data_IF_307670924401
#
_entry.id   IF_307670924401
#
_cell.length_a   1.000
_cell.length_b   1.000
_cell.length_c   1.000
_cell.angle_alpha   90.00
_cell.angle_beta   90.00
_cell.angle_gamma   90.00
#
_symmetry.space_group_name_H-M   'P 1'
#
loop_
_entity.id
_entity.type
_entity.pdbx_description
1 polymer ?
#
# COMPACT_ATOMS: atom_id res chain seq x y z
N UNK A 1 -21.32 4.17 -13.57
CA UNK A 1 -22.06 5.17 -12.38
C UNK A 1 -23.18 6.18 -12.21
N UNK A 2 -24.33 6.14 -11.97
CA UNK A 2 -25.49 6.61 -12.08
C UNK A 2 -25.85 8.35 -11.48
N UNK A 3 -26.13 9.15 -12.40
CA UNK A 3 -25.77 10.60 -11.89
C UNK A 3 -26.13 10.96 -10.66
N UNK A 4 -27.05 10.30 -9.56
CA UNK A 4 -27.44 10.18 -8.52
C UNK A 4 -26.79 9.28 -7.60
N UNK A 5 -26.30 8.57 -7.89
CA UNK A 5 -24.46 8.17 -7.32
C UNK A 5 -23.49 8.90 -7.48
N UNK A 6 -23.50 9.54 -8.36
CA UNK A 6 -22.33 10.48 -8.73
C UNK A 6 -22.47 12.04 -7.81
N UNK A 7 -24.14 12.58 -7.70
CA UNK A 7 -24.21 13.58 -7.20
C UNK A 7 -23.79 13.56 -4.99
N UNK A 8 -24.64 12.04 -4.96
CA UNK A 8 -24.18 11.93 -3.60
C UNK A 8 -22.70 11.64 -3.21
N UNK A 9 -21.59 11.37 -4.21
CA UNK A 9 -20.35 10.89 -3.88
C UNK A 9 -19.52 12.40 -4.02
N UNK A 10 -20.04 13.71 -4.72
CA UNK A 10 -19.94 15.07 -4.78
C UNK A 10 -20.19 15.80 -3.70
N UNK A 11 -21.64 15.39 -3.09
CA UNK A 11 -21.86 16.15 -1.97
C UNK A 11 -20.88 15.43 -1.09
N UNK A 12 -20.70 14.19 -0.44
CA UNK A 12 -19.69 13.91 0.59
C UNK A 12 -18.46 14.50 0.33
N UNK A 13 -17.62 14.52 -0.79
CA UNK A 13 -16.38 15.25 -1.07
C UNK A 13 -16.22 16.51 -0.66
N UNK A 14 -17.06 17.13 -1.10
CA UNK A 14 -17.49 18.57 -0.28
C UNK A 14 -17.40 18.95 1.46
N UNK A 15 -18.17 18.07 1.71
CA UNK A 15 -18.40 17.23 3.81
C UNK A 15 -17.39 17.38 4.24
N UNK A 16 -16.22 16.35 3.07
CA UNK A 16 -14.92 15.78 3.60
C UNK A 16 -14.02 16.81 3.35
N UNK A 17 -13.99 17.71 2.49
CA UNK A 17 -12.99 18.80 2.32
C UNK A 17 -12.59 19.51 3.41
N UNK A 18 -11.37 19.97 3.78
CA UNK A 18 -9.71 19.03 2.50
C UNK A 18 -9.65 17.96 2.80
N UNK A 19 -9.93 16.93 3.42
CA UNK A 19 -9.88 15.53 3.61
C UNK A 19 -10.07 14.75 2.31
N UNK A 20 -9.55 13.72 2.40
CA UNK A 20 -10.18 12.79 0.88
C UNK A 20 -11.18 11.99 1.68
N UNK A 21 -12.34 12.00 0.99
CA UNK A 21 -13.31 11.95 0.60
C UNK A 21 -13.39 9.83 0.40
N UNK A 22 -13.83 9.10 0.96
CA UNK A 22 -14.05 7.60 0.55
C UNK A 22 -14.81 6.85 0.17
N UNK A 23 -15.38 5.86 -0.18
CA UNK A 23 -17.06 5.01 -0.65
C UNK A 23 -16.88 3.73 -1.61
N UNK A 24 -17.77 3.47 -1.49
CA UNK A 24 -18.24 2.58 -2.47
C UNK A 24 -19.25 2.83 -3.14
N UNK A 25 -19.17 2.55 -4.55
CA UNK A 25 -20.52 2.15 -5.10
C UNK A 25 -21.22 0.97 -4.92
N UNK A 26 -22.08 0.64 -4.74
CA UNK A 26 -23.21 -0.72 -4.18
C UNK A 26 -23.89 -0.65 -4.92
N UNK A 27 -24.36 -1.78 -5.01
CA UNK A 27 -26.10 -2.47 -5.76
C UNK A 27 -27.12 -3.53 -4.78
N UNK A 28 -27.62 -2.60 -4.55
CA UNK A 28 -28.51 -3.17 -3.46
C UNK A 28 -29.13 -4.57 -3.93
N UNK A 29 -30.08 -5.23 -3.08
CA UNK A 29 -30.60 -6.39 -3.31
C UNK A 29 -32.00 -6.29 -4.53
N UNK A 30 -32.55 -4.84 -4.24
CA UNK A 30 -33.23 -4.72 -5.20
C UNK A 30 -32.81 -4.32 -6.61
N UNK A 31 -31.43 -4.31 -6.63
CA UNK A 31 -30.60 -3.66 -8.19
C UNK A 31 -30.32 -2.05 -8.24
N UNK A 32 -30.54 -1.43 -7.10
CA UNK A 32 -30.42 0.21 -7.13
C UNK A 32 -29.30 0.11 -6.90
N UNK A 33 -28.47 0.86 -7.55
CA UNK A 33 -27.24 1.77 -7.65
C UNK A 33 -27.27 2.83 -6.77
N UNK A 34 -26.06 2.70 -5.64
CA UNK A 34 -26.19 4.11 -4.44
C UNK A 34 -24.45 3.97 -4.41
N UNK A 35 -24.40 5.41 -3.78
CA UNK A 35 -23.07 5.87 -3.30
C UNK A 35 -23.20 5.49 -1.71
N UNK A 36 -21.75 4.75 -1.10
CA UNK A 36 -21.92 4.43 0.66
C UNK A 36 -20.90 5.12 0.68
N UNK A 37 -20.92 6.08 1.66
CA UNK A 37 -20.04 6.53 2.29
C UNK A 37 -19.05 6.07 3.27
N UNK A 38 -17.72 5.70 3.08
CA UNK A 38 -16.66 5.31 3.97
C UNK A 38 -16.25 6.41 4.79
N UNK A 39 -16.21 5.94 5.86
CA UNK A 39 -14.85 6.89 7.04
C UNK A 39 -13.75 6.77 6.71
N UNK A 40 -12.85 7.19 6.38
CA UNK A 40 -11.73 7.94 6.36
C UNK A 40 -10.65 7.58 7.40
N UNK A 41 -9.69 6.39 7.73
CA UNK A 41 -9.34 6.04 8.99
C UNK A 41 -7.82 6.70 8.54
N UNK A 42 -7.60 7.36 7.66
CA UNK A 42 -6.05 7.81 8.09
C UNK A 42 -5.55 8.61 8.70
N UNK A 43 -4.77 8.61 9.28
CA UNK A 43 -4.12 9.61 10.16
C UNK A 43 -3.82 10.79 9.53
N UNK A 44 -3.09 11.01 8.01
CA UNK A 44 -2.96 12.24 7.27
C UNK A 44 -4.43 11.87 6.19
N UNK A 45 -5.73 12.20 6.99
CA UNK A 45 -7.01 12.00 5.82
C UNK A 45 -6.57 13.27 4.42
N UNK A 46 -5.72 14.05 4.77
CA UNK A 46 -6.16 15.13 3.24
C UNK A 46 -4.99 14.90 2.26
N UNK A 47 -3.88 13.69 2.47
CA UNK A 47 -3.00 12.99 1.57
C UNK A 47 -3.71 11.83 0.82
N UNK A 48 -4.12 11.41 2.07
CA UNK A 48 -4.13 9.56 1.74
C UNK A 48 -5.52 9.43 2.14
N UNK A 49 -6.18 7.95 1.77
CA UNK A 49 -7.30 7.44 2.68
C UNK A 49 -6.75 5.99 2.92
N UNK A 50 -8.05 6.03 4.26
CA UNK A 50 -7.65 3.78 4.41
C UNK A 50 -8.84 4.11 4.50
N UNK A 51 -9.88 3.24 4.27
CA UNK A 51 -10.82 3.07 4.45
C UNK A 51 -11.35 2.02 5.42
N UNK A 52 -12.22 2.65 6.72
CA UNK A 52 -12.29 2.26 7.86
C UNK A 52 -12.91 0.60 7.67
N UNK A 53 -12.10 -0.44 8.48
CA UNK A 53 -13.19 -1.76 8.12
C UNK A 53 -14.56 -2.15 8.37
N UNK A 54 -14.70 -0.89 9.41
CA UNK A 54 -16.38 -1.21 9.69
C UNK A 54 -17.28 -0.99 8.64
N UNK A 55 -16.42 0.48 8.30
CA UNK A 55 -17.65 0.89 6.97
C UNK A 55 -17.75 0.33 5.66
N UNK A 56 -16.08 -0.62 5.57
CA UNK A 56 -16.52 -2.11 4.20
C UNK A 56 -17.21 -2.80 4.62
N UNK A 57 -17.38 -3.61 6.00
CA UNK A 57 -17.93 -4.84 6.37
C UNK A 57 -20.01 -4.15 6.31
N UNK A 58 -19.95 -2.75 6.74
CA UNK A 58 -21.20 -2.51 6.77
C UNK A 58 -22.02 -2.08 4.86
N UNK A 59 -20.52 -1.56 4.34
CA UNK A 59 -21.41 -1.64 2.81
C UNK A 59 -21.50 -3.10 2.26
N UNK A 60 -21.09 -4.23 2.48
CA UNK A 60 -21.17 -5.62 2.16
C UNK A 60 -22.68 -6.08 2.60
N UNK A 61 -22.81 -5.63 3.79
CA UNK A 61 -24.02 -5.79 4.43
C UNK A 61 -25.41 -5.20 3.58
N UNK A 62 -24.91 -4.38 2.77
CA UNK A 62 -25.73 -3.30 2.67
C UNK A 62 -26.15 -3.66 0.92
N UNK A 63 -24.94 -4.24 0.15
CA UNK A 63 -24.96 -4.38 -1.05
C UNK A 63 -24.07 -4.91 -1.96
N UNK A 64 -24.14 -5.40 -2.92
CA UNK A 64 -23.09 -5.79 -3.65
C UNK A 64 -21.57 -4.35 -3.86
N UNK A 65 -20.94 -4.38 -3.84
CA UNK A 65 -19.40 -3.74 -3.91
C UNK A 65 -19.36 -3.52 -5.31
N UNK A 66 -19.73 -2.81 -6.57
CA UNK A 66 -19.18 -2.66 -7.43
C UNK A 66 -18.42 -1.47 -7.84
N UNK A 67 -17.93 -0.81 -7.36
CA UNK A 67 -16.88 -0.08 -7.11
C UNK A 67 -16.21 0.85 -6.19
N UNK A 68 -14.97 1.51 -6.16
CA UNK A 68 -14.47 2.20 -4.97
C UNK A 68 -14.49 3.46 -5.74
N UNK A 69 -14.59 4.43 -4.53
CA UNK A 69 -15.00 5.92 -4.93
C UNK A 69 -13.96 7.07 -4.00
N UNK A 70 -12.98 7.58 -4.45
CA UNK A 70 -12.42 8.87 -3.43
C UNK A 70 -11.82 10.15 -4.10
N UNK A 71 -11.63 10.80 -3.39
CA UNK A 71 -11.81 12.41 -4.01
C UNK A 71 -9.84 12.45 -3.58
N UNK A 72 -9.63 13.31 -4.90
CA UNK A 72 -8.55 14.40 -4.49
C UNK A 72 -8.65 16.04 -4.21
N UNK A 73 -8.06 16.07 -2.96
CA UNK A 73 -8.50 17.36 -2.46
C UNK A 73 -7.42 18.52 -3.24
N UNK A 74 -7.88 19.49 -3.61
CA UNK A 74 -6.54 20.44 -4.43
C UNK A 74 -5.75 19.87 -5.81
N UNK A 75 -6.32 18.56 -5.84
CA UNK A 75 -5.08 18.01 -7.21
C UNK A 75 -5.86 18.11 -8.67
N UNK A 76 -5.54 17.35 -8.76
CA UNK A 76 -6.32 16.58 -10.26
C UNK A 76 -6.86 15.06 -9.87
N UNK A 77 -8.16 15.14 -10.74
CA UNK A 77 -8.08 13.29 -10.76
C UNK A 77 -7.48 12.33 -11.29
N UNK A 78 -6.37 12.73 -11.61
CA UNK A 78 -5.67 11.51 -11.99
C UNK A 78 -5.17 10.42 -11.07
N UNK A 79 -4.92 9.62 -11.09
CA UNK A 79 -4.91 7.95 -10.81
C UNK A 79 -3.40 8.50 -10.25
N UNK A 80 -3.06 8.11 -8.62
CA UNK A 80 -1.62 7.88 -8.34
C UNK A 80 -1.10 6.60 -8.63
N UNK A 81 -0.02 6.22 -8.85
CA UNK A 81 0.55 4.60 -8.84
C UNK A 81 0.24 3.84 -7.60
N UNK A 82 -0.09 4.54 -6.25
CA UNK A 82 -0.64 4.10 -5.56
C UNK A 82 -2.07 3.79 -5.56
N UNK A 83 -3.01 4.42 -6.26
CA UNK A 83 -4.59 3.99 -6.59
C UNK A 83 -4.64 3.10 -7.92
N UNK A 84 -3.78 3.06 -8.59
CA UNK A 84 -3.61 1.85 -9.78
C UNK A 84 -3.35 0.40 -9.27
N UNK A 85 -2.37 0.35 -8.44
CA UNK A 85 -2.07 -0.88 -7.64
C UNK A 85 -3.12 -1.10 -6.72
N UNK A 86 -3.82 -0.25 -5.93
CA UNK A 86 -4.75 -0.66 -5.05
C UNK A 86 -6.42 -1.12 -6.24
N UNK A 87 -6.61 -0.40 -7.32
CA UNK A 87 -7.53 -0.75 -7.98
C UNK A 87 -6.93 -2.33 -8.39
N UNK A 88 -6.10 -2.79 -9.16
CA UNK A 88 -5.81 -4.16 -9.40
C UNK A 88 -5.68 -5.23 -8.53
N UNK A 89 -5.40 -4.63 -6.95
CA UNK A 89 -5.72 -5.45 -5.63
C UNK A 89 -6.98 -5.91 -5.23
N UNK A 90 -8.02 -4.48 -5.50
CA UNK A 90 -9.09 -4.77 -5.02
C UNK A 90 -10.10 -5.54 -6.58
N UNK A 91 -9.62 -5.75 -7.54
CA UNK A 91 -9.90 -5.78 -8.79
C UNK A 91 -11.61 -5.30 -9.15
N UNK A 92 -11.84 -4.04 -8.78
CA UNK A 92 -12.95 -3.49 -8.93
C UNK A 92 -12.94 -2.20 -9.33
N UNK A 93 -13.83 -1.28 -10.41
CA UNK A 93 -13.17 -0.04 -11.22
C UNK A 93 -13.25 0.51 -9.62
N UNK A 94 -12.51 1.89 -10.26
CA UNK A 94 -12.07 2.89 -9.21
C UNK A 94 -12.41 4.36 -9.88
N UNK A 95 -13.17 5.51 -9.19
CA UNK A 95 -13.64 6.88 -9.51
C UNK A 95 -13.13 7.71 -8.80
N UNK A 96 -12.47 8.79 -9.21
CA UNK A 96 -11.55 9.94 -8.18
C UNK A 96 -12.36 10.88 -8.75
N UNK A 97 -13.15 11.62 -7.84
CA UNK A 97 -13.22 13.05 -7.96
C UNK A 97 -12.33 13.88 -8.02
N UNK A 98 -11.78 15.20 -8.36
CA UNK A 98 -10.88 16.16 -7.99
C UNK A 98 -11.89 16.77 -6.98
N UNK A 99 -11.44 17.81 -6.28
CA UNK A 99 -12.23 18.64 -5.63
C UNK A 99 -11.31 19.68 -5.24
N UNK A 100 -11.32 21.84 -5.66
CA UNK A 100 -12.66 22.05 -6.18
C UNK A 100 -13.13 21.85 -7.52
N UNK A 101 -11.98 21.16 -8.45
CA UNK A 101 -12.23 21.22 -9.60
C UNK A 101 -13.47 20.50 -10.31
N UNK A 102 -13.88 19.57 -9.41
CA UNK A 102 -15.12 18.71 -9.70
C UNK A 102 -14.91 18.31 -11.31
N UNK A 103 -13.60 17.24 -11.13
CA UNK A 103 -13.32 16.55 -12.57
C UNK A 103 -13.25 15.32 -12.00
N UNK A 104 -14.05 14.17 -12.57
CA UNK A 104 -14.26 12.66 -12.22
C UNK A 104 -13.48 12.11 -13.08
N UNK A 105 -12.40 11.35 -12.69
CA UNK A 105 -11.83 10.09 -13.64
C UNK A 105 -12.38 8.69 -13.05
N UNK A 106 -12.39 8.15 -13.96
CA UNK A 106 -12.52 6.33 -13.68
C UNK A 106 -11.56 5.57 -14.35
N UNK A 107 -11.10 4.48 -13.20
CA UNK A 107 -10.03 3.55 -13.71
C UNK A 107 -10.47 2.27 -13.58
N UNK A 108 -10.29 0.99 -14.26
CA UNK A 108 -10.42 -0.29 -14.43
C UNK A 108 -9.27 -0.67 -13.73
N UNK A 109 -9.30 -1.78 -13.76
CA UNK A 109 -8.00 -2.81 -13.29
C UNK A 109 -7.82 -3.43 -15.05
N UNK A 110 -6.08 -3.39 -15.29
CA UNK A 110 -5.93 -3.96 -16.46
C UNK A 110 -4.75 -4.35 -16.69
N UNK A 111 -4.07 -4.63 -15.48
CA UNK A 111 -2.92 -5.76 -15.05
C UNK A 111 -1.44 -4.64 -14.92
N UNK A 112 -2.03 -3.23 -14.02
CA UNK A 112 -0.93 -2.40 -13.90
C UNK A 112 0.12 -3.01 -12.95
N UNK A 113 1.37 -2.86 -13.48
CA UNK A 113 2.43 -3.28 -11.83
C UNK A 113 3.54 -1.75 -11.98
N UNK A 114 3.24 -1.07 -10.36
CA UNK A 114 4.59 -0.31 -10.15
C UNK A 114 5.47 -0.49 -10.42
N UNK A 115 6.77 0.29 -11.01
CA UNK A 115 8.29 0.15 -11.37
C UNK A 115 8.58 -0.43 -10.06
N UNK A 116 10.09 -1.61 -9.85
CA UNK A 116 10.36 -1.79 -8.43
C UNK A 116 11.15 -0.14 -8.21
N UNK A 117 11.78 -0.07 -9.07
CA UNK A 117 12.87 1.39 -8.85
C UNK A 117 12.28 2.86 -9.69
N UNK A 118 12.10 3.71 -8.62
CA UNK A 118 11.29 5.29 -9.19
C UNK A 118 9.83 5.40 -8.87
N UNK A 119 9.20 4.17 -7.90
CA UNK A 119 7.92 4.30 -7.55
C UNK A 119 7.75 5.72 -6.24
N UNK A 120 6.57 5.74 -5.95
CA UNK A 120 6.55 6.80 -5.12
C UNK A 120 6.06 5.77 -3.86
N UNK A 121 6.20 6.74 -2.58
CA UNK A 121 5.92 5.94 -1.50
C UNK A 121 4.73 5.99 -0.74
N UNK A 122 3.55 5.14 -1.08
CA UNK A 122 2.80 4.86 0.02
C UNK A 122 2.47 3.67 1.21
N UNK A 123 2.04 4.11 1.90
CA UNK A 123 2.34 3.54 3.06
C UNK A 123 1.29 2.05 2.82
N UNK A 124 1.71 0.99 3.31
CA UNK A 124 0.46 -0.29 3.30
C UNK A 124 0.43 -0.63 1.67
N UNK A 125 0.66 0.08 0.59
CA UNK A 125 0.24 0.19 -1.23
C UNK A 125 1.23 -0.30 -1.56
N UNK A 126 2.24 1.07 -1.13
CA UNK A 126 4.06 1.37 -2.07
C UNK A 126 4.85 1.27 -0.94
N UNK A 127 4.77 0.68 -0.39
CA UNK A 127 6.19 0.80 0.72
C UNK A 127 7.07 0.31 0.90
N UNK A 128 8.04 0.07 1.71
CA UNK A 128 9.45 -1.01 1.80
C UNK A 128 9.35 -2.19 1.99
N UNK A 129 7.98 -2.87 2.43
CA UNK A 129 7.49 -4.34 2.12
C UNK A 129 7.00 -4.58 1.12
N UNK A 130 5.91 -3.89 1.07
CA UNK A 130 5.21 -4.21 -0.94
C UNK A 130 6.20 -3.66 -1.86
N UNK A 131 7.67 -3.51 -1.55
CA UNK A 131 8.73 -3.36 -2.68
C UNK A 131 9.32 -4.85 -2.56
N UNK A 132 9.78 -5.57 -1.44
CA UNK A 132 10.23 -6.85 -1.46
C UNK A 132 9.54 -7.71 -1.67
N UNK A 133 7.78 -7.92 -1.23
CA UNK A 133 6.92 -8.77 -1.81
C UNK A 133 6.44 -8.82 -3.30
N UNK A 134 7.05 -7.33 -4.37
CA UNK A 134 6.84 -7.08 -5.73
C UNK A 134 8.14 -7.67 -6.31
N UNK A 135 9.37 -7.62 -5.73
CA UNK A 135 10.65 -8.06 -6.06
C UNK A 135 10.36 -9.33 -5.95
N UNK A 136 10.35 -10.34 -4.90
CA UNK A 136 10.10 -11.34 -4.47
C UNK A 136 9.34 -12.29 -5.84
N UNK A 137 8.02 -11.60 -6.15
CA UNK A 137 7.31 -12.00 -6.74
C UNK A 137 7.69 -12.05 -8.28
N UNK A 138 8.33 -11.44 -8.74
CA UNK A 138 8.83 -10.94 -10.34
C UNK A 138 9.99 -11.44 -10.64
N UNK A 139 11.16 -11.72 -9.25
CA UNK A 139 12.60 -11.69 -9.81
C UNK A 139 12.56 -13.47 -9.53
N UNK A 140 11.85 -13.86 -8.84
CA UNK A 140 12.05 -15.18 -7.91
C UNK A 140 10.60 -15.94 -7.64
N UNK A 141 9.56 -15.21 -9.04
CA UNK A 141 8.32 -16.12 -8.77
C UNK A 141 7.94 -16.86 -7.29
N UNK A 142 8.19 -16.25 -6.19
CA UNK A 142 7.58 -16.29 -4.87
C UNK A 142 6.76 -15.19 -4.58
N UNK A 143 5.76 -15.90 -3.82
CA UNK A 143 4.63 -15.30 -3.45
C UNK A 143 4.73 -14.41 -1.96
N UNK A 144 5.01 -13.83 -1.29
CA UNK A 144 4.73 -13.27 0.24
C UNK A 144 3.24 -12.59 0.25
N UNK A 145 2.99 -12.75 1.01
CA UNK A 145 1.37 -12.02 1.89
C UNK A 145 1.76 -11.06 1.91
N UNK A 146 0.58 -10.23 1.72
CA UNK A 146 0.85 -8.62 2.16
C UNK A 146 -0.48 -8.69 3.55
N UNK A 147 0.38 -8.45 4.37
CA UNK A 147 -0.59 -8.22 5.47
C UNK A 147 -0.94 -6.63 5.58
N UNK A 148 -1.82 -6.07 6.52
CA UNK A 148 -2.21 -4.91 6.99
C UNK A 148 -1.59 -4.58 8.13
N UNK A 149 -0.96 -3.27 7.48
CA UNK A 149 -0.01 -2.21 8.33
C UNK A 149 -0.33 -0.70 8.38
N UNK A 150 -0.59 -0.98 9.89
CA UNK A 150 -1.52 0.52 10.27
C UNK A 150 -0.02 1.44 10.34
N UNK A 151 -0.49 3.00 10.43
CA UNK A 151 0.40 4.08 10.10
C UNK A 151 1.14 3.55 11.43
N UNK A 152 2.52 3.74 11.44
CA UNK A 152 3.17 3.85 12.43
C UNK A 152 2.81 2.85 13.30
N UNK A 153 2.97 1.66 12.92
CA UNK A 153 2.29 0.77 13.88
C UNK A 153 3.34 0.18 14.67
N UNK A 154 4.96 0.54 14.67
CA UNK A 154 5.94 0.29 15.15
C UNK A 154 6.00 1.13 16.68
N UNK A 155 5.11 2.25 16.48
CA UNK A 155 5.08 2.98 17.70
C UNK A 155 3.84 2.52 18.66
N UNK A 156 3.09 1.78 17.94
CA UNK A 156 2.02 1.00 18.73
C UNK A 156 2.37 -0.54 19.40
N UNK A 157 3.90 -0.58 19.51
CA UNK A 157 4.22 -1.85 20.25
C UNK A 157 3.78 -3.04 19.46
N UNK A 158 3.60 -2.89 18.12
CA UNK A 158 3.57 -4.18 17.17
C UNK A 158 5.02 -4.59 17.10
N UNK A 159 5.20 -5.66 16.49
CA UNK A 159 6.53 -5.92 16.25
C UNK A 159 6.49 -6.83 14.50
N UNK A 160 5.39 -6.75 13.68
CA UNK A 160 5.07 -6.84 12.37
C UNK A 160 6.29 -7.64 11.53
N UNK A 161 7.43 -7.39 11.47
CA UNK A 161 8.39 -8.19 10.94
C UNK A 161 9.02 -9.10 11.17
N UNK A 162 9.15 -9.01 12.51
CA UNK A 162 9.88 -10.20 13.10
C UNK A 162 8.76 -11.12 14.01
N UNK A 163 7.31 -10.71 13.74
CA UNK A 163 6.50 -11.82 14.01
C UNK A 163 6.02 -12.89 12.74
N UNK A 164 6.28 -12.03 11.60
CA UNK A 164 5.60 -12.65 10.13
C UNK A 164 6.68 -13.06 9.16
N UNK A 165 8.16 -12.73 9.50
CA UNK A 165 9.06 -13.32 8.57
C UNK A 165 9.06 -15.14 8.38
N UNK A 166 9.28 -15.90 9.67
CA UNK A 166 9.51 -17.49 9.59
C UNK A 166 8.41 -18.15 8.82
N UNK A 167 6.60 -17.00 8.77
CA UNK A 167 5.96 -17.93 7.88
C UNK A 167 5.35 -17.26 6.86
N UNK A 168 5.72 -16.31 6.53
CA UNK A 168 6.63 -15.80 4.75
C UNK A 168 7.98 -16.78 4.08
N UNK A 169 8.26 -17.97 5.10
CA UNK A 169 8.92 -18.69 5.08
C UNK A 169 10.52 -18.23 4.83
N UNK A 170 10.71 -17.07 5.44
CA UNK A 170 12.35 -16.55 5.81
C UNK A 170 13.30 -17.44 6.83
N UNK A 171 14.26 -17.86 6.74
CA UNK A 171 15.10 -17.78 7.72
C UNK A 171 16.14 -16.75 8.37
N UNK A 172 16.62 -17.04 9.08
CA UNK A 172 17.94 -15.86 9.80
C UNK A 172 19.12 -16.39 9.26
N UNK A 173 20.01 -15.41 8.82
CA UNK A 173 21.20 -15.55 8.55
C UNK A 173 22.25 -15.14 9.64
N UNK A 174 22.96 -15.87 10.08
CA UNK A 174 23.79 -15.82 11.61
C UNK A 174 25.05 -14.87 11.03
N UNK A 175 25.88 -15.30 9.88
CA UNK A 175 27.10 -14.36 9.39
C UNK A 175 26.78 -13.40 8.24
N UNK A 176 27.45 -12.13 8.28
CA UNK A 176 27.27 -11.53 7.18
C UNK A 176 28.01 -12.00 6.11
N UNK A 177 28.93 -12.52 6.21
CA UNK A 177 29.80 -13.26 5.06
C UNK A 177 29.04 -14.33 3.99
N UNK A 178 28.20 -15.33 4.56
CA UNK A 178 26.99 -15.44 4.37
C UNK A 178 26.09 -14.82 3.22
N UNK A 179 26.22 -13.58 2.89
CA UNK A 179 25.10 -12.86 2.21
C UNK A 179 25.02 -13.04 0.82
N UNK A 180 23.83 -13.63 0.42
CA UNK A 180 23.98 -13.66 -1.07
C UNK A 180 22.78 -13.07 -1.92
N UNK A 181 22.84 -12.95 -3.19
CA UNK A 181 21.80 -11.86 -3.62
C UNK A 181 20.73 -12.59 -3.53
N UNK A 182 19.54 -11.36 -3.13
CA UNK A 182 18.36 -11.67 -2.84
C UNK A 182 18.11 -11.95 -1.59
N UNK A 183 18.97 -12.21 -0.63
CA UNK A 183 18.40 -11.96 0.86
C UNK A 183 17.93 -10.92 1.33
N UNK A 184 17.00 -11.10 2.23
CA UNK A 184 16.22 -9.90 2.65
C UNK A 184 16.51 -9.31 4.55
N UNK A 185 16.61 -7.98 4.51
CA UNK A 185 17.14 -7.07 5.64
C UNK A 185 16.08 -6.52 5.94
N UNK A 186 15.88 -6.58 7.43
CA UNK A 186 15.59 -6.05 8.39
C UNK A 186 16.25 -5.15 8.63
N UNK A 187 15.71 -3.77 8.83
CA UNK A 187 16.73 -2.55 9.33
C UNK A 187 15.40 -1.67 10.37
N UNK A 188 16.39 -1.28 11.12
CA UNK A 188 15.87 -0.32 12.30
C UNK A 188 15.74 1.46 11.88
N UNK A 189 15.04 1.86 11.79
CA UNK A 189 15.13 3.06 10.97
C UNK A 189 13.88 4.05 12.64
N UNK A 190 14.63 5.02 13.15
CA UNK A 190 14.29 5.74 14.27
C UNK A 190 13.56 5.25 14.79
N UNK A 191 13.35 3.39 15.34
CA UNK A 191 12.53 2.95 16.33
C UNK A 191 13.07 2.30 16.93
N UNK A 192 12.14 1.44 18.07
CA UNK A 192 12.36 0.16 19.00
C UNK A 192 12.57 -1.29 18.12
N UNK A 193 11.90 -1.09 17.42
CA UNK A 193 11.52 -2.69 16.31
C UNK A 193 11.95 -2.42 14.92
N UNK A 194 12.74 -3.13 14.26
CA UNK A 194 12.72 -2.73 12.42
C UNK A 194 11.26 -2.83 12.31
N UNK A 195 11.92 -1.98 11.59
CA UNK A 195 10.19 -0.57 10.39
C UNK A 195 10.96 -0.56 9.22
N UNK A 196 12.20 -1.13 8.83
CA UNK A 196 11.91 -0.81 7.50
C UNK A 196 12.67 -2.36 6.66
N UNK A 197 12.63 -2.43 5.40
CA UNK A 197 12.61 -3.94 4.76
C UNK A 197 13.63 -3.68 3.64
N UNK A 198 14.53 -3.87 3.15
CA UNK A 198 15.18 -3.76 1.78
C UNK A 198 15.50 -5.44 1.24
N UNK A 199 15.71 -5.35 0.14
CA UNK A 199 16.54 -6.79 -0.66
C UNK A 199 18.23 -6.57 -1.28
N UNK A 200 18.94 -7.06 -0.88
CA UNK A 200 20.13 -7.11 -1.31
C UNK A 200 20.51 -7.74 -2.87
N UNK A 201 20.84 -7.16 -3.65
CA UNK A 201 21.29 -7.47 -5.21
C UNK A 201 22.41 -7.79 -5.74
N UNK A 202 23.23 -8.20 -4.56
CA UNK A 202 24.57 -8.41 -4.90
C UNK A 202 26.02 -6.84 -4.88
N UNK A 203 26.60 -6.90 -4.90
CA UNK A 203 27.57 -5.48 -5.31
C UNK A 203 27.59 -4.88 -3.98
N UNK A 204 27.69 -5.04 -2.77
CA UNK A 204 26.95 -4.38 -1.34
C UNK A 204 25.84 -3.19 -2.05
N UNK A 205 24.64 -4.05 -2.90
CA UNK A 205 23.91 -2.89 -3.45
C UNK A 205 22.72 -3.52 -2.74
N UNK A 206 21.62 -2.28 -2.31
CA UNK A 206 20.01 -2.95 -1.96
C UNK A 206 18.79 -1.95 -2.63
N UNK A 207 17.97 -2.80 -3.15
CA UNK A 207 17.19 -2.08 -3.22
C UNK A 207 15.94 -2.07 -2.17
N UNK A 208 14.94 -0.44 -1.78
CA UNK A 208 14.67 -0.18 -1.36
C UNK A 208 13.34 1.03 -1.51
N UNK A 209 12.52 0.59 -0.38
CA UNK A 209 11.53 2.49 -0.31
C UNK A 209 11.61 3.02 1.07
N UNK A 210 12.13 4.56 0.95
CA UNK A 210 12.20 4.94 2.31
C UNK A 210 10.81 5.52 2.38
N UNK A 211 9.95 6.02 3.02
CA UNK A 211 9.16 6.94 3.78
C UNK A 211 9.68 8.68 2.70
N UNK A 212 9.38 9.60 2.40
CA UNK A 212 9.01 10.70 1.34
C UNK A 212 9.95 10.25 0.23
N UNK A 213 10.60 9.29 -0.28
CA UNK A 213 11.19 9.43 -1.39
C UNK A 213 10.90 8.39 -1.99
N UNK A 214 11.59 8.37 -3.58
CA UNK A 214 11.19 7.55 -4.52
C UNK A 214 11.88 6.03 -4.12
N UNK A 215 11.47 4.96 -4.37
CA UNK A 215 12.38 3.58 -4.46
C UNK A 215 13.80 3.49 -5.16
N UNK A 216 14.73 3.22 -4.71
CA UNK A 216 16.04 3.38 -5.14
C UNK A 216 17.13 2.23 -5.26
N UNK A 217 17.98 1.65 -5.86
CA UNK A 217 19.11 1.25 -5.38
C UNK A 217 20.14 1.85 -4.70
N UNK A 218 20.95 1.57 -3.54
CA UNK A 218 21.69 1.86 -2.49
C UNK A 218 22.94 1.32 -1.98
N UNK A 219 23.89 1.40 -1.88
CA UNK A 219 24.95 0.97 -1.42
C UNK A 219 24.78 0.22 -0.01
N UNK A 220 25.10 -0.84 0.33
CA UNK A 220 24.46 -1.28 1.77
C UNK A 220 25.78 -0.78 2.13
N UNK A 221 26.08 -0.32 2.58
CA UNK A 221 27.31 0.02 3.88
C UNK A 221 27.18 1.19 4.99
N UNK A 222 27.95 1.39 5.57
CA UNK A 222 27.78 3.12 7.00
C UNK A 222 26.41 2.45 7.62
N UNK A 223 25.52 3.63 7.13
CA UNK A 223 24.43 3.50 7.70
C UNK A 223 23.82 2.51 7.96
N UNK A 224 23.25 1.78 6.62
CA UNK A 224 22.27 1.22 6.45
C UNK A 224 22.80 -0.47 7.01
N UNK A 225 24.17 -0.89 7.08
CA UNK A 225 24.62 -1.65 7.71
C UNK A 225 24.70 -1.68 9.12
N UNK A 226 24.62 -0.64 9.41
CA UNK A 226 24.53 -0.69 10.95
C UNK A 226 23.35 -0.57 11.70
N UNK A 227 21.83 0.03 10.97
CA UNK A 227 21.04 -0.33 11.33
C UNK A 227 20.75 -2.00 11.17
N UNK A 228 20.90 -2.24 9.92
CA UNK A 228 20.15 -3.84 9.61
C UNK A 228 20.27 -4.48 11.08
N UNK A 229 19.46 -5.40 11.79
CA UNK A 229 19.09 -6.39 12.12
C UNK A 229 19.03 -7.50 12.46
N UNK A 230 18.48 -7.95 11.11
CA UNK A 230 18.71 -9.28 10.80
C UNK A 230 19.07 -9.77 8.85
N UNK A 231 19.53 -10.15 8.90
CA UNK A 231 19.41 -10.50 7.39
C UNK A 231 18.65 -12.39 7.39
N UNK A 232 17.90 -12.34 6.44
CA UNK A 232 17.02 -13.50 6.14
C UNK A 232 16.87 -13.84 4.97
N UNK A 233 17.27 -15.18 4.49
CA UNK A 233 16.97 -15.72 3.47
C UNK A 233 15.82 -16.14 3.28
N UNK A 234 14.47 -16.58 2.26
CA UNK A 234 13.81 -17.51 2.06
C UNK A 234 14.27 -18.76 1.85
N UNK A 235 13.69 -19.99 2.24
CA UNK A 235 13.93 -21.38 1.80
C UNK A 235 14.26 -21.96 0.66
N UNK A 236 13.86 -21.07 0.16
CA UNK A 236 13.53 -21.65 -1.92
C UNK A 236 15.36 -21.37 -2.08
N UNK A 237 16.19 -20.42 -1.29
CA UNK A 237 17.10 -20.22 -1.96
C UNK A 237 18.15 -20.87 -1.43
N UNK A 238 18.06 -21.54 0.00
CA UNK A 238 19.13 -22.18 0.63
C UNK A 238 19.22 -23.54 -0.26
#
# INVERSE_FOLDING_TARGET
MEDKTLEAFRTHTQEEYPKEACGFIIVSSRGREQYYKAKNAAVNAEEHFIIDPISYADAEDTGEIIGICHSHPDETSAPSEADKVSCETTNKPWHILSWPLNQLFSWEPNGYEAPLIGRAFSHGVLDCYTLVKDFYKRELNIELENYFRQDEWWEKGENLYLDNFKDQGFVQIKDEDDLQKYDAFLIKLVSSVPNHAAVYIGNDTIIHHVHGRLSNRQLYGGYWRKHTTHHLRHKSLC
#
